data_IF_346762979184
#
_entry.id   IF_346762979184
#
_cell.length_a   1.000
_cell.length_b   1.000
_cell.length_c   1.000
_cell.angle_alpha   90.00
_cell.angle_beta   90.00
_cell.angle_gamma   90.00
#
_symmetry.space_group_name_H-M   'P 1'
#
loop_
_entity.id
_entity.type
_entity.pdbx_description
1 polymer ?
#
# COMPACT_ATOMS: atom_id res chain seq x y z
N UNK A 1 -19.82 8.68 24.65
CA UNK A 1 -19.28 7.78 23.10
C UNK A 1 -18.08 8.28 22.52
N UNK A 2 -17.27 7.09 23.01
CA UNK A 2 -15.98 7.05 22.48
C UNK A 2 -15.69 6.57 21.10
N UNK A 3 -14.39 7.16 20.17
CA UNK A 3 -14.31 7.21 18.82
C UNK A 3 -12.88 5.99 18.65
N UNK A 4 -12.58 4.87 18.66
CA UNK A 4 -12.16 3.59 19.30
C UNK A 4 -11.26 3.28 17.85
N UNK A 5 -9.93 3.04 17.89
CA UNK A 5 -9.82 2.50 16.41
C UNK A 5 -8.71 1.21 17.12
N UNK A 6 -9.68 0.49 16.17
CA UNK A 6 -9.08 -1.58 16.62
C UNK A 6 -8.08 -2.24 15.43
N UNK A 7 -6.92 -2.61 15.36
CA UNK A 7 -5.95 -2.86 14.48
C UNK A 7 -5.07 -4.49 15.08
N UNK A 8 -4.61 -4.65 14.11
CA UNK A 8 -3.75 -6.45 14.31
C UNK A 8 -2.58 -5.99 14.94
N UNK A 9 -1.60 -5.26 14.21
CA UNK A 9 -0.60 -4.43 14.28
C UNK A 9 -0.67 -2.79 14.19
N UNK A 10 -0.04 -2.57 15.14
CA UNK A 10 0.46 -0.97 14.67
C UNK A 10 1.81 -0.86 14.28
N UNK A 11 2.71 -0.94 13.04
CA UNK A 11 4.08 -1.04 12.76
C UNK A 11 4.35 0.68 12.40
N UNK A 12 5.40 0.82 12.97
CA UNK A 12 6.45 2.01 12.33
C UNK A 12 6.24 2.26 11.29
N UNK A 13 6.56 3.38 10.38
CA UNK A 13 6.57 3.80 9.27
C UNK A 13 5.64 3.00 8.07
N UNK A 14 4.38 1.86 7.98
CA UNK A 14 4.12 1.62 7.41
C UNK A 14 2.62 2.60 6.93
N UNK A 15 1.72 1.89 6.15
CA UNK A 15 0.88 2.97 5.87
C UNK A 15 -0.47 2.74 6.27
N UNK A 16 -1.25 1.72 7.09
CA UNK A 16 -1.80 1.69 8.20
C UNK A 16 -1.65 2.18 9.13
N UNK A 17 -0.89 2.15 9.75
CA UNK A 17 0.04 2.77 10.87
C UNK A 17 -0.16 3.79 10.69
N UNK A 18 0.28 4.90 9.46
CA UNK A 18 -0.03 6.05 9.66
C UNK A 18 -1.22 6.87 9.43
N UNK A 19 -2.25 6.22 8.64
CA UNK A 19 -3.17 6.29 8.26
C UNK A 19 -4.41 6.22 9.90
N UNK A 20 -3.64 5.30 10.92
CA UNK A 20 -4.60 5.21 11.66
C UNK A 20 -4.26 6.38 12.97
N UNK A 21 -3.20 6.78 13.11
CA UNK A 21 -2.59 7.47 13.45
C UNK A 21 -3.30 9.47 13.01
N UNK A 22 -3.02 9.23 11.99
CA UNK A 22 -3.75 10.64 11.34
C UNK A 22 -5.05 10.33 11.79
N UNK A 23 -5.81 9.25 11.70
CA UNK A 23 -7.39 9.37 12.07
C UNK A 23 -7.66 9.92 13.52
N UNK A 24 -6.55 8.97 14.46
CA UNK A 24 -6.58 9.41 16.30
C UNK A 24 -6.73 10.69 16.37
N UNK A 25 -6.00 11.99 15.52
CA UNK A 25 -5.87 12.88 15.82
C UNK A 25 -7.22 13.67 14.88
N UNK A 26 -7.68 13.18 13.83
CA UNK A 26 -8.61 13.87 12.54
C UNK A 26 -10.04 14.03 13.95
N UNK A 27 -10.36 12.11 14.38
CA UNK A 27 -11.22 12.18 15.72
C UNK A 27 -11.00 13.08 16.55
N UNK A 28 -10.21 13.44 17.28
CA UNK A 28 -10.06 14.16 18.40
C UNK A 28 -10.20 15.73 17.73
N UNK A 29 -9.83 16.22 17.01
CA UNK A 29 -10.76 17.68 16.15
C UNK A 29 -11.73 17.93 16.03
N UNK A 30 -12.71 16.60 15.71
CA UNK A 30 -13.94 16.49 15.75
C UNK A 30 -14.90 16.79 17.07
N UNK A 31 -13.94 16.62 18.30
CA UNK A 31 -14.54 16.50 19.47
C UNK A 31 -14.96 15.39 20.37
N UNK A 32 -14.40 14.09 19.57
CA UNK A 32 -14.70 12.75 19.94
C UNK A 32 -13.62 12.70 21.05
N UNK A 33 -13.87 11.79 22.18
CA UNK A 33 -12.68 11.19 22.69
C UNK A 33 -12.04 10.12 22.12
N UNK A 34 -10.56 9.98 21.30
CA UNK A 34 -10.10 9.27 20.00
C UNK A 34 -9.10 8.18 21.15
N UNK A 35 -9.02 6.90 20.95
CA UNK A 35 -8.49 5.88 21.32
C UNK A 35 -7.78 4.67 20.52
N UNK A 36 -7.10 4.52 20.64
CA UNK A 36 -6.15 3.34 19.16
C UNK A 36 -6.11 2.34 20.30
N UNK A 37 -6.25 1.28 19.98
CA UNK A 37 -5.80 -0.12 20.40
C UNK A 37 -5.14 -1.37 19.51
N UNK A 38 -4.41 -2.06 19.86
CA UNK A 38 -3.60 -3.23 19.01
C UNK A 38 -3.36 -4.24 19.53
N UNK A 39 -3.21 -5.82 18.49
CA UNK A 39 -2.66 -6.86 19.24
C UNK A 39 -1.10 -6.66 19.42
N UNK A 40 -0.55 -5.71 18.16
CA UNK A 40 0.82 -5.55 18.38
C UNK A 40 1.44 -4.40 18.18
N UNK A 41 1.96 -3.56 18.82
CA UNK A 41 2.80 -2.41 19.20
C UNK A 41 4.09 -2.28 18.50
N UNK A 42 4.55 -1.85 17.73
CA UNK A 42 5.81 -1.67 17.13
C UNK A 42 6.83 -0.90 18.69
N UNK A 43 7.75 -1.11 18.88
CA UNK A 43 8.53 -0.54 20.27
C UNK A 43 9.07 0.76 19.90
N UNK A 44 9.18 1.23 18.15
CA UNK A 44 9.88 2.54 17.75
C UNK A 44 8.72 3.70 18.17
N UNK A 45 7.27 3.46 18.30
CA UNK A 45 6.42 4.56 18.47
C UNK A 45 6.36 4.97 19.87
N UNK A 46 5.86 6.24 19.84
CA UNK A 46 5.66 7.22 20.93
C UNK A 46 4.54 6.11 22.36
N UNK A 47 4.73 5.62 23.24
CA UNK A 47 4.17 5.12 24.53
C UNK A 47 2.55 5.41 24.20
N UNK A 48 2.52 6.41 23.77
CA UNK A 48 0.63 7.09 24.21
C UNK A 48 0.14 6.93 22.28
N UNK A 49 1.04 6.06 21.34
CA UNK A 49 0.03 6.11 20.61
C UNK A 49 -0.75 4.92 20.20
N UNK A 50 -1.06 4.02 20.87
CA UNK A 50 -1.72 3.03 21.58
C UNK A 50 -1.43 2.24 22.50
N UNK A 51 -2.70 1.86 22.49
CA UNK A 51 -2.99 0.49 23.65
C UNK A 51 -2.91 -0.84 23.54
N UNK A 52 -2.25 -2.06 24.38
CA UNK A 52 -3.19 -3.47 23.90
C UNK A 52 -4.50 -3.60 23.84
N UNK A 53 -5.06 -3.95 22.82
CA UNK A 53 -6.08 -4.63 23.14
C UNK A 53 -7.14 -5.20 24.48
N UNK A 54 -5.81 -5.90 25.19
CA UNK A 54 -6.39 -6.74 26.47
C UNK A 54 -6.81 -5.01 27.35
N UNK A 55 -6.48 -4.45 26.96
CA UNK A 55 -6.79 -2.78 28.65
C UNK A 55 -8.16 -2.27 27.22
N UNK A 56 -8.79 -2.90 26.62
CA UNK A 56 -10.05 -2.69 26.14
C UNK A 56 -11.37 -2.75 26.60
N UNK A 57 -11.44 -1.92 27.85
CA UNK A 57 -12.46 -2.24 28.86
C UNK A 57 -13.83 -0.88 28.67
N UNK A 58 -14.98 -1.66 29.10
CA UNK A 58 -15.97 -0.87 29.04
C UNK A 58 -16.76 -0.25 28.26
N UNK A 59 -16.36 -0.90 27.06
CA UNK A 59 -16.72 -0.65 25.84
C UNK A 59 -19.28 -0.28 26.57
N UNK A 60 -19.55 0.62 25.96
CA UNK A 60 -20.68 0.78 25.71
C UNK A 60 -21.04 0.86 24.21
N UNK A 61 -22.74 0.77 24.27
CA UNK A 61 -23.40 0.65 23.01
C UNK A 61 -23.51 1.61 22.00
N UNK A 62 -22.86 3.11 22.65
CA UNK A 62 -22.97 4.40 21.92
C UNK A 62 -21.35 4.43 21.91
N UNK A 63 -20.58 3.57 21.52
CA UNK A 63 -19.37 3.77 21.59
C UNK A 63 -18.96 3.45 20.20
N UNK A 64 -18.20 3.86 19.12
CA UNK A 64 -18.09 3.31 18.06
C UNK A 64 -16.59 2.86 17.72
N UNK A 65 -16.63 1.44 17.14
CA UNK A 65 -14.82 0.85 17.19
C UNK A 65 -15.16 0.87 15.63
N UNK A 66 -13.80 1.56 14.72
CA UNK A 66 -13.37 1.35 13.56
C UNK A 66 -12.20 0.17 13.63
N UNK A 67 -12.59 -0.97 13.22
CA UNK A 67 -11.90 -2.14 12.88
C UNK A 67 -11.05 -2.02 11.53
N UNK A 68 -9.61 -1.63 11.37
CA UNK A 68 -8.82 -1.77 10.22
C UNK A 68 -8.44 -2.99 10.50
N UNK A 69 -9.12 -3.79 9.25
CA UNK A 69 -8.71 -5.03 8.25
C UNK A 69 -7.97 -5.26 7.30
N UNK A 70 -6.81 -6.00 7.86
CA UNK A 70 -5.24 -5.85 7.01
C UNK A 70 -4.98 -7.12 7.08
N UNK A 71 -5.23 -8.30 7.75
CA UNK A 71 -4.97 -9.48 7.71
C UNK A 71 -5.82 -10.47 9.08
N UNK A 72 -5.50 -12.04 8.69
CA UNK A 72 -6.14 -12.92 9.53
C UNK A 72 -5.41 -12.68 11.08
N UNK A 73 -6.70 -12.41 12.08
CA UNK A 73 -5.89 -12.27 13.72
C UNK A 73 -7.46 -13.17 14.21
N UNK A 74 -7.38 -13.52 15.56
CA UNK A 74 -8.88 -13.50 16.21
C UNK A 74 -9.82 -12.08 16.43
N UNK A 75 -8.75 -11.40 16.82
CA UNK A 75 -9.43 -10.07 16.92
C UNK A 75 -10.97 -9.53 16.20
N UNK A 76 -10.48 -10.28 14.73
CA UNK A 76 -11.97 -10.15 13.93
C UNK A 76 -12.99 -10.64 14.31
N UNK A 77 -13.17 -11.71 15.13
CA UNK A 77 -13.92 -13.06 15.74
C UNK A 77 -14.25 -11.89 16.99
N UNK A 78 -13.51 -10.95 17.83
CA UNK A 78 -13.53 -10.51 19.38
C UNK A 78 -14.39 -9.32 18.58
N UNK A 79 -13.98 -8.80 17.46
CA UNK A 79 -14.53 -7.45 17.68
C UNK A 79 -16.02 -7.35 17.04
N UNK A 80 -16.49 -8.63 16.47
CA UNK A 80 -17.84 -9.15 16.16
C UNK A 80 -18.74 -9.17 17.19
N UNK A 81 -18.17 -9.20 17.99
CA UNK A 81 -18.85 -9.72 19.49
C UNK A 81 -18.96 -8.82 20.18
N UNK A 82 -18.18 -7.35 19.91
CA UNK A 82 -18.06 -6.19 21.15
C UNK A 82 -19.98 -6.06 20.78
N UNK A 83 -20.10 -5.39 22.00
CA UNK A 83 -21.51 -4.32 22.13
C UNK A 83 -21.22 -2.83 22.05
N UNK A 84 -20.85 -2.31 21.00
CA UNK A 84 -20.84 -1.23 20.22
C UNK A 84 -21.12 -0.86 19.18
N UNK A 85 -20.91 0.26 18.06
CA UNK A 85 -21.14 0.33 16.77
C UNK A 85 -20.25 0.08 16.31
N UNK A 86 -20.10 -0.07 14.90
CA UNK A 86 -19.33 -1.32 14.39
C UNK A 86 -18.87 -1.12 13.14
N UNK A 87 -18.09 -0.41 12.59
CA UNK A 87 -16.92 0.83 11.44
C UNK A 87 -16.12 -0.68 10.99
N UNK A 88 -15.72 -1.11 9.42
CA UNK A 88 -14.16 -1.93 8.99
C UNK A 88 -14.42 -0.98 8.68
N UNK A 89 -12.99 -0.62 8.60
CA UNK A 89 -12.05 -0.11 7.43
C UNK A 89 -11.26 -1.62 6.51
N UNK A 90 -11.65 -1.55 5.42
CA UNK A 90 -10.90 -2.88 4.75
C UNK A 90 -9.94 -2.00 3.84
N UNK A 91 -8.67 -2.65 4.45
CA UNK A 91 -7.09 -2.17 3.73
C UNK A 91 -7.42 -3.77 3.13
N UNK A 92 -7.74 -3.96 2.28
CA UNK A 92 -7.50 -5.47 1.68
C UNK A 92 -7.14 -7.08 2.26
N UNK A 93 -7.26 -7.81 1.84
CA UNK A 93 -6.37 -9.35 2.06
C UNK A 93 -5.63 -9.68 0.55
N UNK A 94 -4.45 -10.03 0.64
CA UNK A 94 -3.89 -10.63 -0.33
C UNK A 94 -4.33 -12.10 -0.55
N UNK A 95 -4.58 -12.62 -2.04
CA UNK A 95 -5.27 -14.00 -2.39
C UNK A 95 -4.69 -14.84 -2.01
N UNK A 96 -4.93 -16.21 -1.04
CA UNK A 96 -4.05 -16.96 -0.55
C UNK A 96 -2.79 -17.63 -1.89
N UNK A 97 -3.66 -17.72 -2.83
CA UNK A 97 -3.07 -18.67 -4.15
C UNK A 97 -1.67 -17.90 -3.77
N UNK A 98 -0.88 -16.60 -4.15
CA UNK A 98 0.03 -15.59 -4.39
C UNK A 98 1.17 -16.62 -3.49
N UNK A 99 0.76 -17.19 -1.73
CA UNK A 99 1.54 -17.05 -1.06
C UNK A 99 2.13 -18.78 -0.84
N UNK A 100 0.51 -19.47 -1.55
CA UNK A 100 0.87 -20.97 -1.08
C UNK A 100 2.42 -21.86 -1.87
N UNK A 101 2.63 -21.30 -2.70
CA UNK A 101 4.10 -21.75 -3.48
C UNK A 101 5.34 -21.58 -2.52
N UNK A 102 5.74 -20.33 -1.61
CA UNK A 102 6.51 -19.80 -1.02
C UNK A 102 6.08 -20.23 0.36
N UNK A 103 5.54 -19.87 1.02
CA UNK A 103 5.18 -19.44 2.30
C UNK A 103 3.48 -19.86 2.99
N UNK A 104 3.56 -21.64 3.96
CA UNK A 104 2.66 -22.03 4.29
C UNK A 104 1.79 -21.01 5.48
N UNK A 105 2.64 -20.25 5.82
CA UNK A 105 2.42 -19.45 7.21
C UNK A 105 1.62 -18.18 6.76
N UNK A 106 2.36 -17.61 5.73
CA UNK A 106 1.61 -16.40 4.84
C UNK A 106 -0.09 -16.93 4.06
N UNK A 107 -0.14 -18.53 3.50
CA UNK A 107 -0.93 -18.98 3.43
C UNK A 107 -2.01 -18.83 4.51
N UNK A 108 -1.64 -19.37 5.25
CA UNK A 108 -2.52 -20.08 6.45
C UNK A 108 -2.96 -18.48 7.04
N UNK A 109 -2.33 -17.45 7.10
CA UNK A 109 -2.45 -16.33 7.38
C UNK A 109 -3.86 -15.68 6.71
N UNK A 110 -3.34 -15.53 4.99
CA UNK A 110 -4.14 -14.50 4.52
C UNK A 110 -5.90 -15.77 4.54
N UNK A 111 -5.82 -16.86 4.64
CA UNK A 111 -6.70 -18.10 4.42
C UNK A 111 -8.16 -17.69 5.64
N UNK A 112 -7.29 -17.30 6.64
CA UNK A 112 -8.20 -17.37 8.10
C UNK A 112 -8.13 -15.81 7.49
N UNK A 113 -7.78 -14.71 7.20
CA UNK A 113 -8.20 -13.19 6.94
C UNK A 113 -9.29 -13.03 6.17
N UNK A 114 -9.56 -13.90 5.11
CA UNK A 114 -10.97 -13.57 4.14
C UNK A 114 -12.02 -14.51 4.89
N UNK A 115 -11.51 -15.74 5.39
CA UNK A 115 -12.91 -16.24 6.85
C UNK A 115 -13.42 -15.37 7.51
N UNK A 116 -12.29 -14.65 7.85
CA UNK A 116 -12.93 -13.46 9.33
C UNK A 116 -13.19 -12.21 8.60
N UNK A 117 -12.95 -11.86 7.34
CA UNK A 117 -14.00 -10.74 6.29
C UNK A 117 -15.08 -11.44 5.89
N UNK A 118 -15.29 -12.84 5.52
CA UNK A 118 -16.67 -12.77 5.34
C UNK A 118 -17.74 -12.94 6.40
N UNK A 119 -16.85 -13.31 7.64
CA UNK A 119 -17.99 -13.47 8.82
C UNK A 119 -18.37 -12.55 9.30
N UNK A 120 -17.40 -10.87 9.07
CA UNK A 120 -17.97 -10.00 8.95
C UNK A 120 -19.21 -9.47 8.53
N UNK A 121 -19.56 -10.09 7.50
CA UNK A 121 -20.18 -9.56 6.04
C UNK A 121 -21.37 -9.15 6.72
N UNK A 122 -22.65 -9.38 7.90
CA UNK A 122 -23.54 -9.41 8.80
C UNK A 122 -23.45 -8.68 9.99
N UNK A 123 -22.25 -8.51 10.53
CA UNK A 123 -21.73 -8.09 11.62
C UNK A 123 -21.40 -6.92 11.88
N UNK A 124 -20.98 -5.75 10.83
CA UNK A 124 -20.76 -4.55 10.47
C UNK A 124 -21.90 -3.51 10.15
N UNK A 125 -22.25 -2.26 10.40
CA UNK A 125 -22.98 -1.35 10.35
C UNK A 125 -22.58 -0.77 8.93
N UNK A 126 -21.29 -0.72 8.80
CA UNK A 126 -20.61 0.58 7.94
C UNK A 126 -19.32 -0.07 7.21
N UNK A 127 -18.78 -0.01 6.51
CA UNK A 127 -17.38 0.07 5.48
C UNK A 127 -17.13 1.01 5.28
N UNK A 128 -15.66 1.23 5.71
CA UNK A 128 -14.59 2.39 4.42
C UNK A 128 -13.74 1.35 3.76
N UNK A 129 -13.29 1.70 2.39
CA UNK A 129 -12.81 0.55 2.03
C UNK A 129 -11.77 1.59 0.99
N UNK A 130 -10.31 1.11 0.75
CA UNK A 130 -9.28 2.18 0.56
C UNK A 130 -9.31 2.32 -1.07
N UNK A 131 -10.39 1.83 -1.68
CA UNK A 131 -10.58 1.85 -3.19
C UNK A 131 -11.52 1.33 -3.72
N UNK A 132 -12.26 2.04 -5.17
CA UNK A 132 -13.26 0.51 -5.40
C UNK A 132 -13.13 -0.33 -5.54
N UNK A 133 -11.82 -0.93 -5.97
CA UNK A 133 -11.91 -2.45 -5.85
C UNK A 133 -11.69 -3.18 -4.51
N UNK A 134 -11.56 -2.95 -3.72
CA UNK A 134 -12.11 -3.14 -1.92
C UNK A 134 -13.42 -3.04 -2.21
N UNK A 135 -14.07 -2.00 -2.53
CA UNK A 135 -15.49 -1.91 -2.28
C UNK A 135 -16.25 -3.24 -3.11
N UNK A 136 -15.53 -2.99 -4.06
CA UNK A 136 -16.52 -4.27 -5.28
C UNK A 136 -16.02 -5.59 -4.49
N UNK A 137 -15.01 -5.68 -3.49
CA UNK A 137 -14.61 -7.13 -3.06
C UNK A 137 -15.49 -7.72 -2.15
N UNK A 138 -15.95 -6.57 -1.30
CA UNK A 138 -16.84 -6.65 0.00
C UNK A 138 -18.58 -6.58 -0.34
N UNK A 139 -18.79 -5.81 -1.39
CA UNK A 139 -19.82 -6.25 -2.09
C UNK A 139 -19.89 -7.80 -2.39
N UNK A 140 -19.10 -8.78 -3.17
CA UNK A 140 -19.08 -9.77 -3.56
C UNK A 140 -18.95 -11.01 -2.31
N UNK A 141 -18.28 -10.13 -1.27
CA UNK A 141 -18.71 -11.29 -0.04
C UNK A 141 -19.58 -11.20 0.65
N UNK A 142 -20.76 -10.49 -0.09
CA UNK A 142 -22.57 -10.53 0.29
C UNK A 142 -22.76 -9.46 1.34
N UNK A 143 -21.60 -8.38 1.75
CA UNK A 143 -21.81 -7.41 2.67
C UNK A 143 -23.10 -6.16 2.13
N UNK A 144 -23.83 -6.19 3.16
CA UNK A 144 -25.26 -5.38 2.77
C UNK A 144 -25.46 -3.93 3.56
N UNK A 145 -24.50 -4.00 4.21
CA UNK A 145 -24.04 -2.56 5.23
C UNK A 145 -23.54 -1.29 3.78
N UNK A 146 -23.59 -0.39 4.22
CA UNK A 146 -23.23 0.73 3.05
C UNK A 146 -21.49 0.67 3.06
N UNK A 147 -21.48 1.05 2.13
CA UNK A 147 -19.50 0.62 1.71
C UNK A 147 -19.26 2.08 1.04
N UNK A 148 -18.57 3.06 1.89
CA UNK A 148 -18.08 4.28 0.52
C UNK A 148 -16.61 4.05 0.32
N UNK A 149 -16.03 4.73 -0.05
CA UNK A 149 -14.39 4.45 -0.43
C UNK A 149 -13.87 6.05 0.27
N UNK A 150 -12.62 5.57 0.98
CA UNK A 150 -11.96 6.28 1.89
C UNK A 150 -10.47 5.89 1.45
N UNK A 151 -9.84 6.72 0.50
CA UNK A 151 -8.34 6.49 -0.09
C UNK A 151 -7.04 6.76 1.42
N UNK A 152 -6.59 5.47 1.67
CA UNK A 152 -5.41 5.86 2.58
C UNK A 152 -4.68 6.77 2.53
N UNK A 153 -4.77 7.51 3.86
CA UNK A 153 -4.36 8.95 4.47
C UNK A 153 -2.87 8.85 4.04
N UNK A 154 -2.03 9.39 3.09
CA UNK A 154 -1.17 9.94 3.08
C UNK A 154 0.18 11.01 3.53
N UNK A 155 0.74 11.24 4.66
CA UNK A 155 1.12 12.26 4.83
C UNK A 155 2.77 12.97 4.10
N UNK A 156 2.66 13.58 3.34
CA UNK A 156 3.05 13.85 2.14
C UNK A 156 4.47 14.87 2.76
N UNK A 157 4.06 15.19 4.05
CA UNK A 157 4.95 16.02 4.80
C UNK A 157 6.59 15.40 5.14
N UNK A 158 6.35 13.64 5.13
CA UNK A 158 7.36 13.08 5.78
C UNK A 158 8.12 13.08 4.68
N UNK A 159 7.65 13.19 3.36
CA UNK A 159 8.70 12.67 1.70
C UNK A 159 9.35 13.95 1.83
N UNK A 160 9.13 15.48 2.14
CA UNK A 160 10.03 16.37 2.42
C UNK A 160 11.31 16.50 3.45
N UNK A 161 11.70 15.02 3.90
CA UNK A 161 13.03 15.14 4.26
C UNK A 161 14.27 15.03 3.67
N UNK A 162 15.08 14.97 4.60
CA UNK A 162 16.45 15.15 3.64
C UNK A 162 16.58 13.39 3.17
N UNK A 163 16.88 13.29 1.85
CA UNK A 163 17.26 11.84 1.55
C UNK A 163 18.44 11.49 1.61
N UNK A 164 19.05 9.85 1.83
CA UNK A 164 20.32 9.61 2.15
C UNK A 164 21.20 9.94 1.24
N UNK A 165 22.78 11.40 1.45
CA UNK A 165 23.08 11.48 0.62
C UNK A 165 24.33 10.08 -0.11
N UNK A 166 24.41 9.14 0.87
CA UNK A 166 25.29 7.80 0.41
C UNK A 166 24.62 7.34 -0.66
N UNK A 167 23.28 7.01 -0.83
CA UNK A 167 22.64 6.56 -1.89
C UNK A 167 22.34 7.47 -3.27
N UNK A 168 22.26 8.43 -3.01
CA UNK A 168 22.01 9.81 -3.92
C UNK A 168 23.41 9.44 -4.88
N UNK A 169 24.87 9.55 -3.95
CA UNK A 169 25.68 9.33 -4.92
C UNK A 169 26.23 8.46 -5.65
N UNK A 170 25.76 7.24 -4.56
CA UNK A 170 26.08 5.65 -5.51
C UNK A 170 25.52 5.68 -6.69
N UNK A 171 24.13 6.01 -6.54
CA UNK A 171 23.68 6.18 -8.07
C UNK A 171 22.97 7.01 -8.94
N UNK A 172 23.74 7.99 -8.79
CA UNK A 172 24.11 9.16 -9.30
C UNK A 172 24.87 8.96 -10.89
N UNK A 173 25.64 7.74 -11.55
CA UNK A 173 26.59 7.35 -12.05
C UNK A 173 26.34 8.02 -13.42
N UNK A 174 24.90 8.06 -14.20
CA UNK A 174 24.24 8.92 -15.15
C UNK A 174 23.50 7.06 -15.96
N UNK A 175 23.52 6.37 -15.41
CA UNK A 175 22.44 5.17 -15.78
C UNK A 175 20.94 5.53 -15.35
N UNK A 176 20.38 5.09 -16.04
CA UNK A 176 18.87 5.06 -16.26
C UNK A 176 18.32 4.04 -14.83
N UNK A 177 17.55 4.86 -13.74
CA UNK A 177 16.85 3.82 -12.39
C UNK A 177 15.40 3.37 -13.11
N UNK A 178 15.44 2.16 -13.12
CA UNK A 178 14.17 1.83 -13.16
C UNK A 178 13.65 1.44 -11.67
N UNK A 179 12.34 1.78 -11.07
CA UNK A 179 12.30 1.68 -9.81
C UNK A 179 11.03 0.74 -9.41
N UNK A 180 11.40 -0.09 -8.28
CA UNK A 180 10.17 -0.54 -7.59
C UNK A 180 10.44 -0.35 -5.98
N UNK A 181 9.39 -0.02 -5.53
CA UNK A 181 9.29 0.26 -4.42
C UNK A 181 7.67 -0.15 -3.69
N UNK A 182 8.36 -1.58 -2.82
CA UNK A 182 7.21 -2.38 -1.68
C UNK A 182 7.80 -3.28 -1.56
N UNK A 183 6.99 -4.35 -0.97
CA UNK A 183 7.45 -5.39 -0.02
C UNK A 183 7.98 -6.75 -1.40
N UNK A 184 8.89 -7.03 -1.35
CA UNK A 184 9.65 -8.59 -2.28
C UNK A 184 8.34 -10.00 -1.83
N UNK A 185 7.25 -9.87 -2.30
CA UNK A 185 6.01 -10.65 -1.98
C UNK A 185 5.12 -11.19 -3.83
N UNK A 186 4.80 -12.61 -3.51
CA UNK A 186 4.47 -13.15 -5.08
C UNK A 186 3.51 -12.12 -5.44
N UNK A 187 2.35 -11.53 -4.91
CA UNK A 187 1.26 -10.70 -5.34
C UNK A 187 2.13 -9.65 -6.02
N UNK A 188 2.95 -8.93 -5.79
CA UNK A 188 3.92 -7.76 -6.27
C UNK A 188 4.46 -8.32 -7.64
N UNK A 189 4.63 -9.51 -8.05
CA UNK A 189 5.27 -10.05 -9.35
C UNK A 189 6.54 -9.17 -9.97
N UNK A 190 7.60 -9.39 -9.25
CA UNK A 190 9.06 -8.58 -9.68
C UNK A 190 9.59 -9.25 -10.75
N UNK A 191 9.25 -10.17 -10.57
CA UNK A 191 9.65 -11.60 -11.97
C UNK A 191 9.03 -10.77 -13.36
N UNK A 192 8.48 -10.19 -13.19
CA UNK A 192 7.60 -9.26 -14.50
C UNK A 192 7.88 -8.29 -14.30
N UNK A 193 8.49 -7.34 -13.59
CA UNK A 193 9.75 -6.21 -13.67
C UNK A 193 10.37 -7.07 -14.00
N UNK A 194 11.36 -7.57 -14.08
CA UNK A 194 12.41 -8.35 -13.76
C UNK A 194 12.57 -8.88 -15.57
N UNK A 195 11.78 -9.10 -15.90
CA UNK A 195 11.36 -9.70 -17.15
C UNK A 195 11.48 -8.61 -18.48
N UNK A 196 10.72 -7.27 -18.01
CA UNK A 196 10.64 -6.12 -18.58
C UNK A 196 11.82 -4.94 -18.52
N UNK A 197 12.60 -5.24 -17.63
CA UNK A 197 14.29 -4.70 -17.28
C UNK A 197 14.92 -5.35 -18.66
N UNK A 198 14.79 -6.83 -18.56
CA UNK A 198 15.18 -7.58 -19.44
C UNK A 198 15.36 -7.43 -20.43
N UNK A 199 14.25 -6.93 -21.21
CA UNK A 199 13.91 -6.62 -22.47
C UNK A 199 14.41 -5.02 -22.70
N UNK A 200 14.00 -4.10 -21.79
CA UNK A 200 14.76 -3.00 -21.86
C UNK A 200 16.34 -2.73 -21.63
N UNK A 201 16.85 -3.36 -21.02
CA UNK A 201 18.54 -3.51 -21.21
C UNK A 201 18.59 -3.53 -22.23
N UNK A 202 18.46 -4.47 -23.18
CA UNK A 202 18.65 -4.37 -24.64
C UNK A 202 18.49 -3.32 -25.27
N UNK A 203 17.80 -2.32 -25.34
CA UNK A 203 17.42 -1.06 -25.79
C UNK A 203 18.24 0.19 -25.40
N UNK A 204 18.70 -0.56 -24.11
CA UNK A 204 19.75 0.81 -22.96
C UNK A 204 20.49 0.28 -22.04
N UNK A 205 21.53 -0.52 -22.51
CA UNK A 205 22.82 -1.09 -21.69
C UNK A 205 23.37 -0.38 -20.45
N UNK A 206 22.98 1.03 -20.33
CA UNK A 206 23.27 2.05 -19.61
C UNK A 206 22.14 1.98 -18.26
N UNK A 207 21.37 0.91 -17.91
CA UNK A 207 20.53 1.18 -16.98
C UNK A 207 20.39 -0.10 -15.88
N UNK A 208 19.52 0.46 -15.14
CA UNK A 208 19.77 -1.30 -13.71
C UNK A 208 17.96 -0.60 -13.11
N UNK A 209 17.82 -1.99 -12.49
CA UNK A 209 16.26 -2.04 -11.87
C UNK A 209 16.74 -2.32 -10.49
N UNK A 210 16.21 -1.12 -9.78
CA UNK A 210 16.12 -1.06 -8.23
C UNK A 210 14.65 -1.73 -7.50
N UNK A 211 14.95 -2.91 -6.76
CA UNK A 211 13.50 -3.29 -6.14
C UNK A 211 14.22 -3.22 -4.60
N UNK A 212 13.26 -2.20 -4.25
CA UNK A 212 13.34 -1.52 -2.67
C UNK A 212 11.79 -2.04 -1.87
N UNK A 213 13.02 -3.02 -0.73
CA UNK A 213 11.36 -3.00 0.02
C UNK A 213 11.93 -4.72 0.89
N UNK A 214 11.55 -4.94 1.87
CA UNK A 214 12.00 -6.02 2.52
C UNK A 214 11.28 -7.48 1.80
N UNK A 215 12.01 -8.60 1.73
CA UNK A 215 11.27 -9.99 1.53
C UNK A 215 11.36 -10.53 3.06
N UNK A 216 11.30 -10.36 3.89
CA UNK A 216 11.12 -11.31 5.20
C UNK A 216 9.71 -11.92 5.10
N UNK A 217 9.84 -13.01 5.70
CA UNK A 217 8.70 -14.23 5.49
C UNK A 217 8.46 -14.16 4.06
N UNK A 218 9.59 -14.02 2.96
CA UNK A 218 9.26 -14.63 1.86
C UNK A 218 10.45 -14.68 1.08
N UNK A 219 11.45 -15.32 1.87
CA UNK A 219 12.82 -15.60 1.68
C UNK A 219 12.70 -16.35 0.15
N UNK A 220 12.05 -17.92 0.40
CA UNK A 220 11.57 -19.09 -0.98
C UNK A 220 11.51 -17.90 -2.21
N UNK A 221 10.82 -16.82 -2.11
CA UNK A 221 10.24 -16.08 -3.43
C UNK A 221 11.45 -15.31 -3.69
N UNK A 222 12.11 -14.27 -2.65
CA UNK A 222 13.25 -13.89 -3.30
C UNK A 222 14.57 -14.48 -3.50
N UNK A 223 14.80 -15.52 -3.14
CA UNK A 223 16.17 -16.36 -3.93
C UNK A 223 15.68 -16.98 -5.01
N UNK A 224 14.34 -17.00 -5.41
CA UNK A 224 13.66 -17.35 -6.44
C UNK A 224 13.78 -16.01 -7.42
N UNK A 225 14.08 -14.96 -7.26
CA UNK A 225 13.83 -13.95 -8.09
C UNK A 225 15.35 -13.55 -8.42
N UNK A 226 16.46 -13.50 -7.11
CA UNK A 226 17.68 -13.81 -7.26
C UNK A 226 18.12 -14.82 -8.69
N UNK A 227 18.02 -16.06 -8.38
CA UNK A 227 18.39 -16.82 -9.07
C UNK A 227 17.37 -16.88 -10.56
N UNK A 228 16.94 -16.27 -10.68
CA UNK A 228 15.95 -15.77 -12.22
C UNK A 228 16.68 -14.61 -12.43
N UNK A 229 16.49 -13.74 -12.09
CA UNK A 229 17.84 -12.32 -12.39
C UNK A 229 19.52 -13.07 -12.93
N UNK A 230 20.04 -14.18 -12.29
CA UNK A 230 21.40 -14.04 -12.71
C UNK A 230 21.44 -15.28 -14.01
N UNK A 231 20.19 -16.01 -14.34
CA UNK A 231 19.83 -17.25 -15.22
C UNK A 231 19.49 -15.79 -16.79
N UNK A 232 19.20 -14.55 -16.27
CA UNK A 232 18.98 -13.44 -17.67
C UNK A 232 20.40 -13.06 -17.60
N UNK A 233 21.57 -12.64 -16.91
CA UNK A 233 22.83 -12.06 -16.92
C UNK A 233 22.65 -10.79 -16.17
N UNK A 234 21.85 -10.83 -15.46
CA UNK A 234 21.06 -9.24 -14.91
C UNK A 234 21.48 -9.54 -13.30
N UNK A 235 22.52 -10.20 -13.05
CA UNK A 235 22.73 -9.94 -11.26
C UNK A 235 23.29 -8.81 -10.88
N UNK A 236 24.44 -8.55 -11.86
CA UNK A 236 24.71 -7.27 -11.31
C UNK A 236 23.93 -5.64 -11.89
N UNK A 237 22.80 -5.90 -12.37
CA UNK A 237 21.95 -4.42 -13.01
C UNK A 237 20.57 -4.79 -12.00
N UNK A 238 20.33 -5.40 -11.59
CA UNK A 238 19.63 -5.63 -10.45
C UNK A 238 19.69 -5.58 -9.09
N UNK A 239 19.16 -4.96 -8.42
CA UNK A 239 19.67 -4.20 -7.36
C UNK A 239 18.46 -4.72 -6.80
N UNK A 240 18.60 -5.47 -5.57
CA UNK A 240 17.72 -5.86 -4.63
C UNK A 240 18.21 -5.00 -3.32
N UNK A 241 17.34 -4.14 -2.41
CA UNK A 241 18.24 -3.30 -1.52
C UNK A 241 17.52 -4.10 -0.19
N UNK A 242 16.52 -4.78 -0.14
CA UNK A 242 15.92 -5.43 1.75
C UNK A 242 15.14 -4.01 2.08
N UNK A 243 15.35 -4.26 3.35
CA UNK A 243 14.88 -3.49 4.37
C UNK A 243 15.83 -2.30 4.73
N UNK A 244 15.42 -1.06 3.98
CA UNK A 244 16.60 0.24 4.48
C UNK A 244 15.66 0.89 5.19
N UNK A 245 16.24 1.95 5.48
CA UNK A 245 15.74 3.43 5.93
C UNK A 245 15.03 4.23 5.12
N UNK A 246 14.20 4.91 6.02
CA UNK A 246 13.13 5.78 5.14
C UNK A 246 13.56 6.91 4.34
N UNK A 247 15.18 7.51 4.63
CA UNK A 247 15.90 8.42 4.31
C UNK A 247 16.28 7.69 2.77
N UNK A 248 16.67 6.71 2.90
CA UNK A 248 17.00 5.75 1.83
C UNK A 248 15.98 5.50 0.50
N UNK A 249 14.61 5.18 0.90
CA UNK A 249 14.14 5.40 -0.03
C UNK A 249 13.74 6.62 -0.77
N UNK A 250 13.61 7.80 0.39
CA UNK A 250 13.03 9.04 -0.33
C UNK A 250 14.75 9.17 -1.87
N UNK A 251 16.05 9.25 -1.02
CA UNK A 251 17.29 8.76 -2.25
C UNK A 251 16.79 7.70 -3.53
N UNK A 252 15.73 6.84 -3.41
CA UNK A 252 15.79 5.72 -4.62
C UNK A 252 14.32 6.82 -5.66
N UNK A 253 13.23 7.57 -5.08
CA UNK A 253 12.48 7.97 -5.73
C UNK A 253 13.03 9.01 -6.29
N UNK A 254 14.23 9.82 -5.67
CA UNK A 254 15.10 11.12 -6.65
C UNK A 254 15.64 10.62 -7.48
N UNK A 255 16.08 9.62 -7.42
CA UNK A 255 16.73 9.11 -8.43
C UNK A 255 16.35 7.96 -9.85
N UNK A 256 14.99 7.89 -9.49
CA UNK A 256 13.95 6.73 -10.83
C UNK A 256 13.38 7.72 -11.58
N UNK A 257 14.05 7.57 -13.00
CA UNK A 257 13.35 7.83 -14.12
C UNK A 257 12.23 7.25 -14.44
N UNK A 258 12.04 6.18 -13.78
CA UNK A 258 10.33 5.29 -13.89
C UNK A 258 10.04 4.30 -12.81
N UNK A 259 9.28 4.50 -12.27
CA UNK A 259 8.18 3.71 -11.54
C UNK A 259 7.56 2.74 -12.45
N UNK A 260 8.18 1.24 -12.23
CA UNK A 260 8.00 0.07 -12.73
C UNK A 260 6.70 -0.49 -11.99
N UNK A 261 5.47 -0.93 -11.59
CA UNK A 261 4.51 -1.46 -11.10
C UNK A 261 3.86 -2.85 -11.47
N UNK A 262 4.36 -4.08 -11.87
CA UNK A 262 3.76 -5.24 -12.41
C UNK A 262 2.74 -5.83 -11.00
N UNK A 263 2.29 -5.37 -10.24
CA UNK A 263 1.45 -5.83 -9.41
C UNK A 263 0.12 -7.27 -9.60
N UNK A 264 0.10 -7.79 -9.54
CA UNK A 264 -1.06 -8.40 -9.59
C UNK A 264 -2.02 -8.28 -8.57
N UNK A 265 -2.00 -8.15 -7.39
CA UNK A 265 -2.97 -8.15 -6.81
C UNK A 265 -2.15 -6.52 -5.36
N UNK A 266 -3.23 -5.68 -5.57
CA UNK A 266 -3.36 -4.42 -4.67
C UNK A 266 -4.33 -3.97 -4.07
N UNK A 267 -4.39 -3.15 -2.51
CA UNK A 267 -5.96 -3.03 -2.26
C UNK A 267 -5.66 -1.31 -2.45
N UNK A 268 -4.54 -0.95 -2.47
CA UNK A 268 -4.40 1.05 -2.82
C UNK A 268 -3.39 0.82 -3.93
N UNK A 269 -1.84 0.55 -3.28
CA UNK A 269 -0.54 0.74 -3.78
C UNK A 269 -0.35 2.48 -3.46
N UNK A 270 -0.05 2.37 -2.04
CA UNK A 270 0.72 3.93 -1.64
C UNK A 270 2.10 3.96 -2.37
N UNK A 271 2.78 3.21 -2.70
CA UNK A 271 4.12 3.23 -3.32
C UNK A 271 4.22 4.36 -5.05
N UNK A 272 2.75 3.69 -5.51
CA UNK A 272 2.22 4.36 -6.57
C UNK A 272 2.20 5.81 -6.78
N UNK A 273 1.39 5.96 -5.53
CA UNK A 273 1.21 7.70 -4.92
C UNK A 273 2.34 8.24 -4.63
N UNK A 274 3.64 7.72 -3.93
CA UNK A 274 4.85 8.31 -3.81
C UNK A 274 5.67 8.23 -4.96
N UNK A 275 5.20 8.04 -6.05
CA UNK A 275 5.68 7.63 -7.54
C UNK A 275 5.91 9.16 -7.56
N UNK A 276 4.53 9.39 -7.92
CA UNK A 276 3.80 10.34 -8.65
C UNK A 276 4.07 12.11 -7.44
N UNK A 277 4.58 11.54 -6.19
CA UNK A 277 4.90 12.99 -5.43
C UNK A 277 5.93 13.06 -5.84
N UNK A 278 7.44 12.45 -6.04
CA UNK A 278 8.13 12.80 -6.49
C UNK A 278 8.67 13.04 -8.19
N UNK A 279 7.12 13.03 -8.53
CA UNK A 279 7.58 13.50 -10.26
C UNK A 279 7.80 12.37 -11.23
N UNK A 280 8.11 11.20 -10.55
CA UNK A 280 8.49 10.08 -11.27
C UNK A 280 7.55 9.38 -11.99
N UNK A 281 7.34 9.31 -13.72
CA UNK A 281 6.42 8.61 -14.23
C UNK A 281 5.96 7.00 -13.88
N UNK A 282 5.00 6.88 -13.70
CA UNK A 282 4.60 5.77 -13.47
C UNK A 282 3.88 5.05 -14.08
N UNK A 283 4.04 3.55 -14.65
CA UNK A 283 3.98 2.98 -15.37
C UNK A 283 3.53 1.27 -14.55
N UNK A 284 2.16 1.24 -14.94
CA UNK A 284 1.69 -0.26 -13.88
C UNK A 284 0.64 -0.98 -14.91
N UNK A 285 0.44 -2.47 -14.45
CA UNK A 285 -0.16 -3.13 -14.81
C UNK A 285 -1.85 -2.85 -14.41
N UNK A 286 -2.66 -2.79 -15.56
CA UNK A 286 -4.27 -2.58 -14.93
C UNK A 286 -5.07 -3.88 -14.66
N UNK A 287 -4.44 -4.16 -13.07
CA UNK A 287 -4.91 -5.09 -11.88
C UNK A 287 -5.42 -4.75 -10.65
N UNK A 288 -6.18 -4.88 -10.21
CA UNK A 288 -6.53 -4.73 -8.49
C UNK A 288 -7.38 -3.62 -8.33
N UNK A 289 -6.49 -2.83 -7.97
CA UNK A 289 -6.68 -1.15 -7.02
C UNK A 289 -5.91 -0.63 -7.73
N UNK A 290 -4.95 -0.90 -9.18
CA UNK A 290 -4.04 0.07 -9.05
C UNK A 290 -5.00 0.67 -10.68
N UNK A 291 -5.70 0.72 -11.15
CA UNK A 291 -6.96 1.86 -12.17
C UNK A 291 -7.38 2.38 -11.48
N UNK A 292 -8.19 2.32 -10.35
CA UNK A 292 -8.47 3.17 -9.59
C UNK A 292 -7.73 4.05 -8.58
N UNK A 293 -6.53 3.58 -8.49
CA UNK A 293 -5.36 4.59 -8.11
C UNK A 293 -4.96 5.54 -8.57
N UNK A 294 -4.85 5.24 -9.75
CA UNK A 294 -4.02 5.84 -10.93
C UNK A 294 -5.21 6.75 -11.77
N UNK A 295 -6.36 6.66 -11.37
CA UNK A 295 -7.40 7.41 -11.69
C UNK A 295 -7.09 8.26 -12.92
N UNK A 296 -6.72 7.67 -14.09
CA UNK A 296 -6.38 8.48 -15.81
C UNK A 296 -5.01 9.18 -15.93
N UNK A 297 -3.96 8.61 -14.83
CA UNK A 297 -2.81 9.13 -14.57
C UNK A 297 -1.65 8.47 -15.06
N UNK A 298 -0.12 8.64 -15.36
CA UNK A 298 0.51 7.57 -15.87
C UNK A 298 -0.05 6.59 -17.04
N UNK A 299 0.49 5.54 -17.04
CA UNK A 299 0.37 4.37 -17.74
C UNK A 299 -0.37 3.08 -17.37
N UNK A 300 -1.36 2.73 -17.98
CA UNK A 300 -1.43 1.31 -17.48
C UNK A 300 -1.25 0.55 -18.32
N UNK A 301 -0.46 -0.67 -18.20
CA UNK A 301 -0.59 -1.87 -18.83
C UNK A 301 -1.57 -2.95 -19.06
N UNK A 302 -2.13 -3.39 -20.41
CA UNK A 302 -3.33 -4.32 -20.29
C UNK A 302 -2.67 -5.67 -19.88
N UNK A 303 -1.16 -5.98 -19.88
CA UNK A 303 -0.69 -7.45 -19.06
C UNK A 303 0.80 -6.90 -19.16
N UNK A 304 1.10 -8.25 -18.82
CA UNK A 304 2.35 -7.75 -18.32
C UNK A 304 3.52 -8.42 -19.65
N UNK A 305 3.46 -7.97 -21.30
CA UNK A 305 4.14 -8.70 -22.19
C UNK A 305 5.45 -8.08 -21.63
N UNK A 306 6.80 -8.53 -21.74
CA UNK A 306 7.65 -7.62 -21.18
C UNK A 306 8.19 -6.89 -22.42
N UNK A 307 8.02 -7.11 -23.60
CA UNK A 307 8.47 -6.51 -24.96
C UNK A 307 7.46 -5.57 -24.74
N UNK A 308 6.46 -5.32 -24.52
CA UNK A 308 5.74 -4.41 -25.01
C UNK A 308 5.84 -3.39 -23.70
N UNK A 309 6.19 -3.67 -22.46
CA UNK A 309 6.58 -3.59 -21.35
C UNK A 309 7.78 -2.41 -21.52
N UNK A 310 8.71 -2.82 -22.34
CA UNK A 310 10.05 -2.48 -22.17
C UNK A 310 10.18 -1.46 -23.13
N UNK A 311 8.95 -1.38 -24.57
CA UNK A 311 9.08 -0.16 -25.08
C UNK A 311 8.43 0.81 -24.94
N UNK A 312 7.29 0.53 -23.83
CA UNK A 312 6.58 1.86 -22.97
C UNK A 312 7.82 2.57 -22.39
N UNK A 313 8.36 1.71 -21.47
CA UNK A 313 9.15 2.35 -20.42
C UNK A 313 10.81 2.76 -21.73
N UNK A 314 11.04 2.52 -22.78
CA UNK A 314 12.16 3.31 -23.24
C UNK A 314 11.09 4.51 -24.44
N UNK A 315 9.92 4.99 -24.37
CA UNK A 315 9.51 6.09 -24.90
C UNK A 315 9.22 6.68 -23.96
N UNK A 316 9.06 5.93 -22.83
CA UNK A 316 8.79 7.05 -21.48
C UNK A 316 9.36 8.37 -20.82
N UNK A 317 10.84 7.42 -20.95
CA UNK A 317 12.23 8.01 -20.76
C UNK A 317 12.83 8.68 -21.47
N UNK A 318 12.29 8.54 -23.03
CA UNK A 318 13.05 9.23 -24.23
C UNK A 318 12.48 10.23 -24.73
N UNK A 319 11.07 10.42 -24.13
CA UNK A 319 10.45 11.71 -24.93
C UNK A 319 9.65 12.41 -23.94
N UNK A 320 11.04 13.50 -23.71
CA UNK A 320 10.20 14.59 -22.72
C UNK A 320 8.95 15.02 -22.82
N UNK A 321 7.99 15.59 -23.98
CA UNK A 321 6.60 15.89 -24.28
C UNK A 321 5.72 14.92 -23.22
N UNK A 322 6.45 13.22 -23.82
CA UNK A 322 5.12 12.70 -23.11
C UNK A 322 5.87 12.22 -21.55
N UNK A 323 6.98 12.39 -21.06
CA UNK A 323 6.89 12.17 -20.24
C UNK A 323 6.60 13.77 -19.06
N UNK A 324 6.78 14.94 -19.10
CA UNK A 324 6.18 16.03 -19.02
C UNK A 324 4.58 15.57 -18.85
N UNK A 325 3.66 15.28 -19.76
CA UNK A 325 2.08 15.08 -19.77
C UNK A 325 1.60 14.08 -18.87
N UNK A 326 2.46 13.18 -18.93
CA UNK A 326 2.31 12.16 -17.54
C UNK A 326 2.69 12.56 -16.25
N UNK A 327 3.54 13.32 -16.22
CA UNK A 327 3.97 14.17 -14.95
C UNK A 327 2.84 15.29 -14.45
N UNK A 328 2.54 15.96 -15.46
CA UNK A 328 0.94 16.86 -14.98
C UNK A 328 -0.01 15.92 -14.77
N UNK A 329 -0.41 14.97 -15.42
CA UNK A 329 -1.44 14.13 -15.26
C UNK A 329 -1.02 13.68 -13.49
N UNK A 330 -0.06 12.75 -13.05
CA UNK A 330 0.04 12.69 -12.28
C UNK A 330 -0.19 13.61 -11.38
N UNK A 331 0.42 15.04 -11.15
CA UNK A 331 0.30 15.97 -10.28
C UNK A 331 -1.02 16.46 -9.86
N UNK A 332 -2.24 16.11 -10.81
CA UNK A 332 -3.40 16.49 -10.61
C UNK A 332 -4.13 15.65 -10.14
N UNK A 333 -3.70 13.54 -10.33
CA UNK A 333 -4.27 13.03 -9.18
C UNK A 333 -3.75 13.00 -7.89
N UNK A 334 -2.86 13.72 -7.44
CA UNK A 334 -2.15 13.59 -5.71
C UNK A 334 -3.43 14.99 -5.52
N UNK A 335 -3.76 15.88 -6.06
CA UNK A 335 -4.94 16.77 -5.34
C UNK A 335 -5.83 15.53 -4.82
N UNK A 336 -6.62 14.68 -5.51
CA UNK A 336 -7.47 13.76 -4.76
C UNK A 336 -6.53 13.34 -3.37
N UNK A 337 -5.54 12.79 -3.25
CA UNK A 337 -4.85 12.42 -2.12
C UNK A 337 -4.32 13.47 -1.33
N UNK A 338 -5.01 14.31 -1.27
CA UNK A 338 -4.31 15.57 0.01
C UNK A 338 -5.28 15.61 0.95
N UNK A 339 -4.38 16.16 2.21
CA UNK A 339 -4.42 15.72 3.48
C UNK A 339 -5.85 16.24 4.01
N UNK A 340 -5.86 17.35 3.28
CA UNK A 340 -7.49 18.08 3.82
C UNK A 340 -8.99 17.67 3.15
N UNK A 341 -8.27 16.92 1.69
CA UNK A 341 -9.46 16.23 1.25
C UNK A 341 -9.86 14.96 1.50
N UNK A 342 -8.73 13.93 2.14
CA UNK A 342 -9.21 12.57 2.54
C UNK A 342 -9.56 12.82 4.32
N UNK A 343 -9.32 14.10 4.99
CA UNK A 343 -9.82 13.44 6.29
C UNK A 343 -11.71 14.67 6.07
N UNK A 344 -11.60 15.33 5.22
CA UNK A 344 -13.10 15.80 5.22
C UNK A 344 -13.96 14.55 4.34
N UNK A 345 -13.49 13.95 4.03
CA UNK A 345 -14.41 12.75 3.57
C UNK A 345 -14.27 11.57 4.63
N UNK A 346 -13.19 11.24 5.51
CA UNK A 346 -13.65 10.92 6.42
C UNK A 346 -14.41 11.37 7.59
N UNK A 347 -14.39 12.39 8.07
CA UNK A 347 -15.23 13.46 8.60
C UNK A 347 -16.73 13.12 8.25
N UNK A 348 -16.62 13.63 6.73
CA UNK A 348 -18.58 13.44 6.69
C UNK A 348 -18.78 11.90 7.12
N UNK A 349 -17.82 11.07 6.29
CA UNK A 349 -18.41 9.72 6.39
C UNK A 349 -18.63 9.28 8.07
N UNK A 350 -17.77 9.50 8.76
CA UNK A 350 -17.75 8.80 10.07
C UNK A 350 -19.24 9.86 10.85
N UNK A 351 -19.24 10.83 10.81
CA UNK A 351 -20.55 11.97 10.82
C UNK A 351 -22.10 11.64 10.29
N UNK A 352 -21.86 10.90 9.32
CA UNK A 352 -23.37 10.69 8.78
C UNK A 352 -23.62 9.01 9.14
N UNK A 353 -22.29 8.60 9.71
CA UNK A 353 -22.74 7.02 10.37
C UNK A 353 -22.89 7.59 11.82
N UNK A 354 -22.63 8.47 12.47
CA UNK A 354 -23.03 8.47 14.20
C UNK A 354 -24.36 9.27 14.31
N UNK A 355 -24.74 9.95 12.86
CA UNK A 355 -26.02 10.63 13.11
C UNK A 355 -27.01 9.35 12.28
N UNK A 356 -26.95 8.13 12.06
CA UNK A 356 -27.75 7.62 11.96
C UNK A 356 -28.50 6.42 13.42
#
# INVERSE_FOLDING_TARGET
MRVIQLLPTLSFGDAIGNDTLALKEAIARMGFRSEVYAENIDKRLPADSAKSVDKLKDLRDDDVVLYHKSMGTDLTFRFAEMKCRRIMVYHNITPTEFFRPYSSEAAALTEYGYEGVRYLSDKVEYCMADSGYNRGELLKMGYKCPIDVRPILIRFEDYKQTPDEETLRKYSDGKKNLVFVGRIAPNKKQEDVIRAFYCYRRLNPDSRLILVGSYSGMENYFERLKKYAAALGLEDDVVFTGHIKFSEILAYYRLADVFVCMSAHEGFCVPVVEAMFFDVPVIALASSALPDTMGGSGILLPDSDPVFAAGVIDRVIRDESLRKHIIEGQRRRLEDFSYERIMSIFETQLKNFINR
#
